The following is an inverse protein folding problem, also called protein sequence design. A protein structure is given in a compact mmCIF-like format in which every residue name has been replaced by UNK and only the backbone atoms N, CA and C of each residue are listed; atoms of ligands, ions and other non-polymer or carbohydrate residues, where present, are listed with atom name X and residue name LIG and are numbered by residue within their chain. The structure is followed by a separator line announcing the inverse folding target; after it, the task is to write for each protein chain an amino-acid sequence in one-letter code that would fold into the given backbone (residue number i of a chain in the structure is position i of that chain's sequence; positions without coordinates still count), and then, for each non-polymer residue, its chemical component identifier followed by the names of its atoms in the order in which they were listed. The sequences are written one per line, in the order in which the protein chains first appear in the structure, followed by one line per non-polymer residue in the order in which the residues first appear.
data_IF_335396151927
#
_entry.id   IF_335396151927
#
_cell.length_a   1.000
_cell.length_b   1.000
_cell.length_c   1.000
_cell.angle_alpha   90.00
_cell.angle_beta   90.00
_cell.angle_gamma   90.00
#
_symmetry.space_group_name_H-M   'P 1'
#
loop_
_entity.id
_entity.type
_entity.pdbx_description
1 polymer ?
#
# COMPACT_ATOMS: atom_id res chain seq x y z
N UNK A 1 4.58 -15.35 -32.46
CA UNK A 1 4.08 -14.87 -31.64
C UNK A 1 5.23 -13.31 -31.58
N UNK A 2 4.12 -12.20 -31.62
CA UNK A 2 4.54 -10.96 -31.80
C UNK A 2 5.34 -10.47 -30.70
N UNK A 3 6.94 -9.34 -30.30
CA UNK A 3 7.06 -9.37 -29.00
C UNK A 3 6.34 -8.07 -28.04
N UNK A 4 5.29 -8.06 -28.85
CA UNK A 4 4.19 -6.92 -27.70
C UNK A 4 2.95 -8.06 -26.84
N UNK A 5 2.65 -9.32 -27.73
CA UNK A 5 1.83 -10.12 -26.55
C UNK A 5 2.69 -10.80 -26.07
N UNK A 6 3.89 -11.08 -26.19
CA UNK A 6 5.16 -11.47 -25.14
C UNK A 6 5.32 -10.30 -23.89
N UNK A 7 5.12 -9.07 -24.13
CA UNK A 7 5.20 -8.09 -22.93
C UNK A 7 3.90 -8.23 -21.85
N UNK A 8 3.34 -8.29 -23.10
CA UNK A 8 1.40 -8.18 -22.54
C UNK A 8 1.16 -9.45 -21.68
N UNK A 9 1.17 -10.69 -22.15
CA UNK A 9 1.59 -11.72 -20.90
C UNK A 9 2.66 -11.92 -19.86
N UNK A 10 3.13 -11.41 -19.70
CA UNK A 10 4.24 -11.20 -18.70
C UNK A 10 4.17 -10.11 -17.57
N UNK A 11 3.42 -9.21 -18.31
CA UNK A 11 3.01 -8.55 -16.87
C UNK A 11 1.71 -8.92 -16.91
N UNK A 12 1.20 -9.12 -17.19
CA UNK A 12 0.02 -10.14 -16.67
C UNK A 12 0.18 -10.71 -15.70
N UNK A 13 1.06 -12.15 -15.89
CA UNK A 13 1.46 -12.88 -14.76
C UNK A 13 2.38 -12.06 -13.64
N UNK A 14 3.17 -11.17 -13.99
CA UNK A 14 3.64 -10.66 -12.57
C UNK A 14 2.48 -9.86 -11.84
N UNK A 15 1.72 -9.22 -12.44
CA UNK A 15 0.52 -8.47 -11.96
C UNK A 15 -0.46 -9.99 -11.01
N UNK A 16 -0.69 -10.77 -11.32
CA UNK A 16 -0.70 -12.23 -10.66
C UNK A 16 -0.15 -12.32 -9.37
N UNK A 17 1.18 -12.72 -9.55
CA UNK A 17 2.30 -13.07 -8.57
C UNK A 17 2.09 -11.77 -7.33
N UNK A 18 1.97 -10.55 -8.08
CA UNK A 18 2.19 -9.40 -7.26
C UNK A 18 0.67 -9.24 -6.31
N UNK A 19 -0.07 -9.79 -6.88
CA UNK A 19 -1.81 -9.98 -5.92
C UNK A 19 -1.88 -10.69 -4.99
N UNK A 20 -1.26 -12.46 -5.53
CA UNK A 20 -0.90 -13.51 -4.33
C UNK A 20 -0.34 -12.69 -3.37
N UNK A 21 0.88 -12.12 -3.67
CA UNK A 21 1.94 -11.64 -2.70
C UNK A 21 1.62 -11.00 -1.58
N UNK A 22 0.75 -10.26 -2.52
CA UNK A 22 0.02 -9.26 -1.32
C UNK A 22 -1.28 -9.88 -0.39
N UNK A 23 -2.18 -11.06 -0.65
CA UNK A 23 -2.55 -11.48 -0.03
C UNK A 23 -1.81 -12.54 0.86
N UNK A 24 -1.02 -12.68 0.54
CA UNK A 24 -0.36 -13.90 2.10
C UNK A 24 0.29 -12.93 2.74
N UNK A 25 1.11 -11.38 2.45
CA UNK A 25 1.97 -10.30 3.66
C UNK A 25 0.16 -9.84 4.18
N UNK A 26 -1.05 -9.27 3.59
CA UNK A 26 -1.98 -9.65 4.70
C UNK A 26 -2.37 -10.67 5.39
N UNK A 27 -2.53 -11.75 4.84
CA UNK A 27 -2.21 -12.73 5.72
C UNK A 27 -1.36 -13.22 7.05
N UNK A 28 -0.42 -13.26 6.50
CA UNK A 28 0.86 -12.75 7.76
C UNK A 28 0.74 -11.87 8.88
N UNK A 29 0.60 -10.79 7.83
CA UNK A 29 0.47 -9.63 8.75
C UNK A 29 -0.92 -9.73 9.94
N UNK A 30 -1.77 -10.25 9.80
CA UNK A 30 -3.32 -10.86 10.48
C UNK A 30 -2.70 -11.87 11.92
N UNK A 31 -2.16 -12.74 11.11
CA UNK A 31 -1.01 -14.03 12.34
C UNK A 31 -0.36 -13.15 12.72
N UNK A 32 0.55 -12.17 12.64
CA UNK A 32 1.24 -11.80 13.98
C UNK A 32 0.54 -11.09 14.85
N UNK A 33 -0.48 -9.88 14.75
CA UNK A 33 -1.12 -9.32 15.47
C UNK A 33 -1.93 -10.41 16.47
N UNK A 34 -2.05 -11.62 16.13
CA UNK A 34 -1.90 -12.76 17.54
C UNK A 34 -1.01 -13.35 18.33
N UNK A 35 -0.21 -12.25 17.89
CA UNK A 35 0.93 -13.14 18.61
C UNK A 35 1.51 -12.24 19.72
N UNK A 36 1.70 -12.08 21.06
CA UNK A 36 2.09 -11.09 22.39
C UNK A 36 3.29 -10.45 21.56
N UNK A 37 3.26 -9.06 22.97
CA UNK A 37 3.76 -7.85 21.77
C UNK A 37 5.23 -7.54 22.40
N UNK A 38 5.86 -8.52 22.44
CA UNK A 38 7.70 -7.89 22.39
C UNK A 38 8.26 -8.62 20.81
N UNK A 39 8.07 -9.93 20.17
CA UNK A 39 8.26 -10.10 19.31
C UNK A 39 7.74 -9.65 18.20
N UNK A 40 6.48 -8.84 17.98
CA UNK A 40 5.67 -8.95 17.05
C UNK A 40 6.04 -7.21 16.75
N UNK A 41 6.02 -6.22 17.55
CA UNK A 41 6.43 -4.56 16.58
C UNK A 41 7.54 -4.87 15.66
N UNK A 42 8.52 -5.48 15.08
CA UNK A 42 9.44 -4.76 14.13
C UNK A 42 8.87 -5.59 13.25
N UNK A 43 8.65 -6.83 13.41
CA UNK A 43 7.85 -8.09 12.25
C UNK A 43 6.60 -7.53 11.69
N UNK A 44 6.07 -6.53 12.37
CA UNK A 44 4.79 -6.25 11.59
C UNK A 44 5.32 -4.92 11.10
N UNK A 45 5.71 -4.36 11.05
CA UNK A 45 6.37 -2.69 10.22
C UNK A 45 6.81 -3.69 9.10
N UNK A 46 7.54 -4.58 9.08
CA UNK A 46 8.34 -5.15 8.12
C UNK A 46 7.04 -5.51 7.20
N UNK A 47 6.00 -5.93 7.36
CA UNK A 47 5.08 -6.95 6.91
C UNK A 47 4.08 -5.34 6.36
N UNK A 48 4.04 -4.43 6.95
CA UNK A 48 3.00 -2.99 6.65
C UNK A 48 3.84 -2.01 5.63
N UNK A 49 5.22 -2.57 5.85
CA UNK A 49 6.06 -2.14 4.52
C UNK A 49 6.52 -2.91 2.99
N UNK A 50 6.11 -4.07 3.39
CA UNK A 50 6.27 -4.84 2.64
C UNK A 50 4.85 -4.89 1.65
N UNK A 51 3.90 -5.19 2.21
CA UNK A 51 2.04 -4.61 1.74
C UNK A 51 2.26 -3.47 0.69
N UNK A 52 3.05 -1.92 1.36
CA UNK A 52 3.04 -1.28 0.80
C UNK A 52 4.26 -0.67 -0.90
N UNK A 53 5.28 -1.46 -0.73
CA UNK A 53 6.21 -2.42 -1.74
C UNK A 53 5.17 -2.34 -2.97
N UNK A 54 4.44 -3.71 -2.40
CA UNK A 54 3.81 -4.39 -3.83
C UNK A 54 3.05 -3.87 -4.38
N UNK A 55 1.88 -2.63 -3.27
CA UNK A 55 1.19 -1.82 -4.26
C UNK A 55 1.55 -0.69 -4.85
N UNK A 56 2.83 -0.34 -4.38
CA UNK A 56 3.67 0.88 -5.85
C UNK A 56 3.81 0.03 -6.67
N UNK A 57 4.07 -1.14 -6.92
CA UNK A 57 4.52 -2.34 -8.00
C UNK A 57 3.54 -2.69 -8.84
N UNK A 58 2.36 -2.93 -8.26
CA UNK A 58 1.34 -3.00 -8.52
C UNK A 58 0.53 -1.83 -9.53
N UNK A 59 0.53 -0.88 -8.87
CA UNK A 59 0.87 0.50 -9.33
C UNK A 59 1.45 0.74 -10.78
N UNK A 60 2.57 0.52 -10.51
CA UNK A 60 3.50 0.61 -11.70
C UNK A 60 2.84 -0.06 -13.19
N UNK A 61 3.13 -1.62 -13.07
CA UNK A 61 2.75 -2.76 -13.60
C UNK A 61 0.83 -2.36 -14.27
N UNK A 62 0.13 -1.62 -13.82
CA UNK A 62 -1.11 -0.76 -14.45
C UNK A 62 -0.61 0.03 -15.07
N UNK A 63 0.36 0.71 -15.10
CA UNK A 63 0.56 1.84 -15.92
C UNK A 63 0.85 3.34 -14.82
N UNK A 64 0.47 3.21 -13.27
CA UNK A 64 0.76 4.90 -12.39
C UNK A 64 1.78 4.73 -12.18
N UNK A 65 2.35 5.93 -12.12
CA UNK A 65 3.81 6.24 -11.44
C UNK A 65 3.78 6.18 -9.80
N UNK A 66 4.62 6.18 -9.50
CA UNK A 66 4.63 6.37 -7.78
C UNK A 66 4.34 7.26 -7.43
N UNK A 67 4.90 8.80 -8.07
CA UNK A 67 4.22 10.17 -8.13
C UNK A 67 2.79 10.07 -8.19
N UNK A 68 2.14 9.68 -8.95
CA UNK A 68 0.73 9.38 -9.23
C UNK A 68 -0.08 8.54 -8.02
N UNK A 69 0.23 7.83 -7.49
CA UNK A 69 -0.18 7.07 -6.28
C UNK A 69 -0.17 8.09 -4.78
N UNK A 70 0.98 8.73 -4.91
CA UNK A 70 1.55 9.40 -3.82
C UNK A 70 0.34 10.85 -3.87
N UNK A 71 -0.11 11.64 -4.60
CA UNK A 71 -0.64 12.80 -5.42
C UNK A 71 -2.10 11.88 -5.12
N UNK A 72 -2.27 10.99 -5.51
CA UNK A 72 -4.15 10.62 -5.55
C UNK A 72 -4.41 10.32 -3.73
N UNK A 73 -2.73 10.15 -2.90
CA UNK A 73 -3.14 9.69 -1.55
C UNK A 73 -3.24 10.90 -1.07
N UNK A 74 -2.03 12.02 -1.43
CA UNK A 74 -2.90 13.09 -0.48
C UNK A 74 -4.01 13.44 -0.53
N UNK A 75 -4.88 13.64 -2.02
CA UNK A 75 -5.81 13.94 -2.43
C UNK A 75 -7.27 13.52 -1.11
N UNK A 76 -7.09 11.82 -1.25
CA UNK A 76 -7.84 11.51 -0.26
C UNK A 76 -7.74 11.98 0.99
N UNK A 77 -6.60 11.82 1.63
CA UNK A 77 -6.39 12.05 2.87
C UNK A 77 -6.90 13.41 3.41
N UNK A 78 -6.71 14.44 2.23
CA UNK A 78 -7.55 16.02 2.79
C UNK A 78 -8.76 15.90 2.69
N UNK A 79 -9.83 14.43 1.71
CA UNK A 79 -11.04 14.63 1.71
C UNK A 79 -11.37 14.10 2.82
N UNK A 80 -10.87 13.00 3.32
CA UNK A 80 -10.54 12.86 5.07
C UNK A 80 -11.01 13.26 5.79
N UNK A 81 -9.99 14.59 6.58
CA UNK A 81 -9.38 16.10 7.00
C UNK A 81 -11.00 16.81 7.09
N UNK A 82 -11.38 16.82 6.07
CA UNK A 82 -12.35 18.04 5.65
C UNK A 82 -13.81 17.33 6.13
N UNK A 83 -13.97 16.13 5.44
CA UNK A 83 -15.01 15.76 6.20
C UNK A 83 -15.51 14.81 7.33
N UNK A 84 -13.84 15.37 8.55
CA UNK A 84 -14.43 15.10 10.10
C UNK A 84 -14.32 13.47 10.09
N UNK A 85 -12.99 12.52 9.20
CA UNK A 85 -13.75 11.05 9.47
C UNK A 85 -13.33 10.79 10.89
N UNK A 86 -13.63 9.89 11.52
CA UNK A 86 -13.88 9.06 12.78
C UNK A 86 -12.55 9.12 13.18
N UNK A 87 -11.29 8.77 12.32
CA UNK A 87 -10.06 8.84 12.40
C UNK A 87 -9.45 9.91 13.02
N UNK A 88 -9.75 11.17 12.08
CA UNK A 88 -9.25 12.27 11.94
C UNK A 88 -9.66 12.92 13.37
N UNK A 89 -11.12 12.62 14.06
CA UNK A 89 -11.99 13.27 15.08
C UNK A 89 -10.88 12.50 16.28
N UNK A 90 -10.73 11.60 16.28
CA UNK A 90 -10.00 10.64 17.29
C UNK A 90 -8.50 10.98 17.50
N UNK A 91 -7.78 11.57 16.93
CA UNK A 91 -6.26 11.19 16.98
C UNK A 91 -5.55 12.67 15.71
N UNK A 92 -6.68 12.87 14.79
CA UNK A 92 -5.71 14.12 13.69
C UNK A 92 -4.63 12.95 12.98
N UNK A 93 -4.82 11.32 12.88
CA UNK A 93 -4.17 10.72 12.08
C UNK A 93 -4.05 10.85 10.61
N UNK A 94 -5.30 11.00 10.36
CA UNK A 94 -4.83 11.44 8.60
C UNK A 94 -4.42 12.74 8.32
N UNK A 95 -4.46 13.60 9.05
CA UNK A 95 -3.65 15.03 9.25
C UNK A 95 -2.26 14.67 9.31
N UNK A 96 -1.77 13.49 10.40
CA UNK A 96 -0.14 13.12 10.59
C UNK A 96 0.00 12.41 8.90
N UNK A 97 -0.60 11.72 8.72
CA UNK A 97 -0.40 11.04 7.55
C UNK A 97 -0.31 11.82 6.20
N UNK A 98 -0.68 12.90 5.81
CA UNK A 98 -0.80 13.64 5.16
C UNK A 98 0.46 14.47 5.11
N UNK A 99 0.97 14.94 6.51
CA UNK A 99 2.05 16.09 6.31
C UNK A 99 3.34 15.17 6.14
N UNK A 100 3.39 14.04 6.44
CA UNK A 100 4.60 12.60 6.34
C UNK A 100 4.71 12.76 4.55
N UNK A 101 3.71 12.21 4.29
CA UNK A 101 3.85 12.38 2.53
C UNK A 101 3.85 13.70 1.96
N UNK A 102 3.56 14.29 2.53
CA UNK A 102 3.84 15.94 1.99
C UNK A 102 5.26 16.75 1.83
N UNK A 103 5.87 16.20 2.42
CA UNK A 103 7.44 16.16 2.61
C UNK A 103 8.35 15.32 1.49
N UNK A 104 7.49 13.94 1.02
CA UNK A 104 7.99 13.57 0.16
C UNK A 104 8.54 13.38 -1.22
#
# INVERSE_FOLDING_TARGET
MKKEDFNIMQNVKIIEELKADLLCTIGDFFKLLTKGSNVAHETILECISGAIIILYLLANRLGYSHTAVDETMKKKLKIGIIEEDEIEKRGKDLTKLYNHIKER
#
